data_IF_997471971525
#
_entry.id   IF_997471971525
#
_cell.length_a   1.000
_cell.length_b   1.000
_cell.length_c   1.000
_cell.angle_alpha   90.00
_cell.angle_beta   90.00
_cell.angle_gamma   90.00
#
_symmetry.space_group_name_H-M   'P 1'
#
loop_
_entity.id
_entity.type
_entity.pdbx_description
1 polymer ?
#
# COMPACT_ATOMS: atom_id res chain seq x y z
N UNK A 1 -32.32 8.58 6.22
CA UNK A 1 -31.14 8.22 5.48
C UNK A 1 -30.19 9.43 5.78
N UNK A 2 -28.87 8.14 5.95
CA UNK A 2 -27.13 8.70 6.21
C UNK A 2 -26.73 8.96 4.74
N UNK A 3 -26.36 10.17 4.62
CA UNK A 3 -25.63 10.63 3.64
C UNK A 3 -24.14 10.80 3.81
N UNK A 4 -23.33 9.90 3.70
CA UNK A 4 -21.89 9.90 4.01
C UNK A 4 -21.25 10.84 2.66
N UNK A 5 -20.53 11.59 3.56
CA UNK A 5 -20.18 12.75 1.89
C UNK A 5 -19.01 12.91 1.83
N UNK A 6 -18.30 12.58 0.81
CA UNK A 6 -17.08 12.92 0.91
C UNK A 6 -16.18 14.04 1.51
N UNK A 7 -14.83 13.79 2.00
CA UNK A 7 -13.91 14.77 2.57
C UNK A 7 -13.35 15.55 1.76
N UNK A 8 -13.73 16.79 1.37
CA UNK A 8 -13.22 18.02 0.49
C UNK A 8 -11.99 17.72 0.45
N UNK A 9 -11.24 17.86 1.82
CA UNK A 9 -10.17 17.94 1.94
C UNK A 9 -8.98 17.74 2.76
N UNK A 10 -7.87 17.34 1.87
CA UNK A 10 -6.44 15.88 2.31
C UNK A 10 -5.51 16.63 3.39
N UNK A 11 -5.50 15.17 4.07
CA UNK A 11 -4.08 15.90 5.33
C UNK A 11 -3.31 16.16 4.59
N UNK A 12 -2.66 17.67 4.74
CA UNK A 12 -1.41 17.56 4.47
C UNK A 12 0.06 16.91 4.92
N UNK A 13 1.28 16.94 4.28
CA UNK A 13 1.95 15.84 5.02
C UNK A 13 2.56 16.54 6.33
N UNK A 14 2.92 15.98 7.25
CA UNK A 14 3.65 16.06 8.15
C UNK A 14 5.48 17.07 7.58
N UNK A 15 5.57 18.36 8.52
CA UNK A 15 7.22 18.64 8.17
C UNK A 15 7.61 18.18 9.59
N UNK A 16 8.62 17.50 9.39
CA UNK A 16 9.83 17.45 10.77
C UNK A 16 10.50 18.44 10.86
N UNK A 17 11.32 18.51 11.79
CA UNK A 17 12.24 19.26 12.45
C UNK A 17 12.11 20.76 12.28
N UNK A 18 10.33 21.65 12.09
CA UNK A 18 9.96 22.78 12.05
C UNK A 18 9.46 23.36 13.70
N UNK A 19 9.97 22.80 14.62
CA UNK A 19 10.06 23.68 15.86
C UNK A 19 9.32 22.43 17.03
N UNK A 20 8.87 22.86 18.21
CA UNK A 20 8.25 22.08 19.73
C UNK A 20 6.89 22.24 18.94
N UNK A 21 6.57 23.12 18.51
CA UNK A 21 4.43 24.00 18.21
C UNK A 21 4.43 22.70 17.14
N UNK A 22 5.06 22.26 16.10
CA UNK A 22 4.80 21.07 15.04
C UNK A 22 4.66 19.73 15.74
N UNK A 23 4.83 19.07 17.03
CA UNK A 23 4.99 17.95 17.69
C UNK A 23 5.85 17.28 17.02
N UNK A 24 6.78 17.68 16.19
CA UNK A 24 8.05 16.79 15.65
C UNK A 24 8.86 17.21 15.32
N UNK A 25 9.32 18.60 15.73
CA UNK A 25 10.36 19.51 15.90
C UNK A 25 11.03 19.88 17.14
N UNK A 26 11.19 19.18 17.83
CA UNK A 26 11.89 19.10 19.32
C UNK A 26 12.78 18.10 18.36
N UNK A 27 14.54 18.33 19.43
CA UNK A 27 16.10 17.74 18.83
C UNK A 27 16.13 16.73 18.61
N UNK A 28 14.76 15.63 18.75
CA UNK A 28 15.03 14.30 18.23
C UNK A 28 14.29 14.04 16.96
N UNK A 29 13.42 14.88 16.25
CA UNK A 29 12.85 14.72 15.11
C UNK A 29 11.47 13.46 15.17
N UNK A 30 11.28 12.73 16.24
CA UNK A 30 10.83 11.50 16.52
C UNK A 30 11.33 10.30 16.11
N UNK A 31 13.38 10.45 15.85
CA UNK A 31 14.24 9.27 15.58
C UNK A 31 14.32 8.67 16.80
N UNK A 32 13.83 9.57 18.11
CA UNK A 32 14.67 9.28 19.11
C UNK A 32 15.96 9.61 19.52
N UNK A 33 16.52 9.70 20.62
CA UNK A 33 17.89 10.29 21.17
C UNK A 33 18.79 9.72 20.40
N UNK A 34 19.39 8.28 21.21
CA UNK A 34 20.60 8.10 20.59
C UNK A 34 20.60 6.14 19.95
N UNK A 35 20.40 6.16 18.47
CA UNK A 35 20.56 4.41 18.39
C UNK A 35 20.67 4.44 16.89
N UNK A 36 21.28 3.13 16.33
CA UNK A 36 21.19 3.06 14.94
C UNK A 36 20.01 3.74 14.10
N UNK A 37 18.52 3.73 14.19
CA UNK A 37 17.72 4.26 13.63
C UNK A 37 17.49 5.79 13.64
N UNK A 38 18.27 6.40 14.55
CA UNK A 38 18.17 8.00 14.44
C UNK A 38 19.36 8.49 13.56
N UNK A 39 20.38 7.88 13.47
CA UNK A 39 21.50 8.07 12.22
C UNK A 39 21.32 7.53 11.36
N UNK A 40 20.98 6.66 10.70
CA UNK A 40 21.22 5.74 9.31
C UNK A 40 19.73 4.63 9.04
N UNK A 41 19.73 4.69 7.93
CA UNK A 41 18.48 3.53 7.61
C UNK A 41 18.78 2.01 7.66
N UNK A 42 18.18 1.30 8.47
CA UNK A 42 18.11 -0.30 8.72
C UNK A 42 17.41 -0.66 7.51
N UNK A 43 17.54 -1.59 6.72
CA UNK A 43 16.94 -2.45 5.49
C UNK A 43 15.59 -3.19 6.42
N UNK A 44 14.56 -3.08 5.88
CA UNK A 44 13.11 -2.87 6.00
C UNK A 44 13.05 -4.57 6.51
N UNK A 45 14.25 -5.79 5.54
CA UNK A 45 13.63 -7.04 6.13
C UNK A 45 14.93 -7.63 6.92
N UNK A 46 15.35 -6.41 8.07
CA UNK A 46 17.01 -6.83 8.59
C UNK A 46 15.95 -7.18 10.24
N UNK A 47 15.78 -8.17 10.59
CA UNK A 47 15.75 -8.71 12.10
C UNK A 47 16.54 -8.73 13.42
N UNK A 48 17.69 -8.48 12.77
CA UNK A 48 18.79 -8.40 13.91
C UNK A 48 19.57 -9.47 13.82
N UNK A 49 19.15 -10.50 12.56
CA UNK A 49 20.21 -12.04 12.83
C UNK A 49 20.70 -12.03 11.19
N UNK A 50 21.55 -13.21 11.29
CA UNK A 50 22.16 -13.53 9.88
C UNK A 50 21.02 -13.27 8.94
N UNK A 51 21.60 -12.95 7.43
CA UNK A 51 20.36 -13.26 6.30
C UNK A 51 20.08 -14.83 6.47
N UNK A 52 21.01 -16.20 6.96
CA UNK A 52 20.57 -17.39 6.68
C UNK A 52 19.17 -17.79 7.54
N UNK A 53 19.09 -16.74 8.97
CA UNK A 53 18.00 -16.86 10.25
C UNK A 53 16.78 -16.11 9.59
N UNK A 54 16.88 -15.54 8.65
CA UNK A 54 15.75 -14.38 8.63
C UNK A 54 14.19 -15.23 7.78
N UNK A 55 12.95 -14.33 8.47
CA UNK A 55 11.77 -14.85 7.61
C UNK A 55 12.04 -15.96 6.66
N UNK A 56 12.66 -14.71 5.39
CA UNK A 56 12.40 -15.25 3.86
C UNK A 56 13.36 -16.26 3.31
N UNK A 57 14.36 -16.63 4.70
CA UNK A 57 15.22 -18.02 4.36
C UNK A 57 14.50 -19.18 5.15
N UNK A 58 13.88 -18.66 6.09
CA UNK A 58 12.93 -19.65 6.65
C UNK A 58 11.91 -20.18 6.34
N UNK A 59 11.16 -19.20 5.12
CA UNK A 59 9.85 -20.06 4.63
C UNK A 59 10.22 -21.04 3.45
N UNK A 60 9.42 -21.42 3.13
CA UNK A 60 9.61 -22.17 1.67
C UNK A 60 9.33 -21.28 0.71
N UNK A 61 10.00 -21.41 -0.35
CA UNK A 61 10.13 -20.30 -1.75
C UNK A 61 8.59 -20.87 -2.31
N UNK A 62 7.68 -20.22 -2.88
CA UNK A 62 6.22 -20.26 -3.33
C UNK A 62 6.88 -21.41 -5.02
N UNK A 63 6.83 -22.70 -5.25
CA UNK A 63 6.96 -23.49 -6.36
C UNK A 63 6.96 -22.69 -7.29
N UNK A 64 7.68 -22.65 -8.42
CA UNK A 64 7.81 -22.34 -9.58
C UNK A 64 7.79 -20.57 -9.58
N UNK A 65 7.95 -19.64 -8.86
CA UNK A 65 8.81 -18.53 -8.68
C UNK A 65 9.20 -18.41 -9.78
N UNK A 66 8.38 -17.45 -10.93
CA UNK A 66 9.14 -17.07 -11.91
C UNK A 66 9.64 -17.94 -13.21
N UNK A 67 8.84 -19.12 -13.45
CA UNK A 67 9.28 -19.86 -14.58
C UNK A 67 8.38 -20.01 -15.28
N UNK A 68 9.08 -18.87 -16.35
CA UNK A 68 9.06 -18.06 -17.84
C UNK A 68 7.83 -17.82 -18.30
N UNK A 69 6.65 -17.66 -17.84
CA UNK A 69 5.21 -17.07 -18.04
C UNK A 69 5.56 -15.36 -18.79
N UNK A 70 5.24 -15.13 -20.06
CA UNK A 70 4.98 -13.68 -20.37
C UNK A 70 3.33 -13.72 -20.08
N UNK A 71 3.82 -12.50 -19.21
CA UNK A 71 2.51 -12.34 -18.63
C UNK A 71 1.61 -11.36 -19.74
N UNK A 72 1.06 -11.92 -20.34
CA UNK A 72 -0.03 -11.75 -21.31
C UNK A 72 -0.88 -11.69 -20.36
N UNK A 73 -1.01 -10.04 -20.13
CA UNK A 73 -2.12 -9.30 -19.41
C UNK A 73 -3.50 -10.03 -19.76
N UNK A 74 -4.52 -10.33 -18.96
CA UNK A 74 -5.86 -10.36 -19.18
C UNK A 74 -6.56 -9.58 -20.07
N UNK A 75 -6.51 -9.58 -20.99
CA UNK A 75 -7.39 -8.33 -21.95
C UNK A 75 -8.94 -8.73 -22.39
N UNK A 76 -8.87 -9.75 -21.80
CA UNK A 76 -10.50 -10.14 -21.94
C UNK A 76 -11.29 -9.41 -20.49
N UNK A 77 -11.87 -8.30 -20.53
CA UNK A 77 -12.73 -7.79 -19.39
C UNK A 77 -13.97 -9.28 -19.78
N UNK A 78 -14.41 -9.83 -18.51
CA UNK A 78 -15.05 -10.59 -18.00
C UNK A 78 -16.67 -9.94 -18.11
N UNK A 79 -17.60 -9.87 -18.94
CA UNK A 79 -18.89 -9.50 -18.63
C UNK A 79 -19.72 -10.39 -18.41
N UNK A 80 -20.61 -10.56 -17.12
CA UNK A 80 -21.76 -11.18 -16.31
C UNK A 80 -22.60 -10.97 -17.55
N UNK A 81 -23.52 -11.93 -17.58
CA UNK A 81 -24.74 -11.76 -18.39
C UNK A 81 -25.75 -11.04 -17.83
N UNK A 82 -25.72 -10.55 -16.11
CA UNK A 82 -26.50 -9.62 -15.41
C UNK A 82 -26.03 -8.21 -15.90
N UNK A 83 -24.88 -7.94 -16.37
CA UNK A 83 -24.57 -6.19 -16.70
C UNK A 83 -24.75 -6.07 -18.56
N UNK A 84 -25.28 -7.34 -19.14
CA UNK A 84 -25.89 -6.90 -20.61
C UNK A 84 -27.04 -6.44 -20.39
N UNK A 85 -28.02 -6.94 -19.29
CA UNK A 85 -29.14 -6.90 -18.66
C UNK A 85 -29.56 -5.62 -19.17
N UNK A 86 -28.79 -4.54 -18.44
CA UNK A 86 -29.08 -2.92 -17.65
C UNK A 86 -28.78 -2.22 -19.06
N UNK A 87 -28.69 -2.82 -20.18
CA UNK A 87 -28.23 -1.65 -21.56
C UNK A 87 -29.01 -2.44 -22.30
N UNK A 88 -30.30 -2.99 -22.47
CA UNK A 88 -31.63 -2.84 -22.79
C UNK A 88 -32.30 -1.69 -22.81
N UNK A 89 -32.57 -1.45 -24.55
CA UNK A 89 -33.32 -0.46 -24.81
C UNK A 89 -35.01 -0.40 -24.00
N UNK A 90 -35.12 0.22 -23.05
CA UNK A 90 -36.73 0.17 -22.89
C UNK A 90 -37.37 0.32 -23.81
N UNK A 91 -38.69 -0.60 -24.68
CA UNK A 91 -39.48 -0.64 -25.33
C UNK A 91 -40.12 0.70 -25.14
N UNK A 92 -40.64 1.47 -25.99
CA UNK A 92 -41.41 2.56 -26.52
C UNK A 92 -42.70 2.54 -26.12
N UNK A 93 -43.41 2.79 -25.01
CA UNK A 93 -45.08 1.90 -24.96
C UNK A 93 -45.59 3.48 -26.38
N UNK A 94 -45.94 3.15 -27.47
CA UNK A 94 -47.41 3.76 -27.96
C UNK A 94 -48.59 4.13 -27.05
#
# INVERSE_FOLDING_TARGET
MNVRLPKVNEKRKKRLGRGMGSGKGSHTSSRGQKGQKSRTNIHVLFEGMKMKKSLLKRLPLMRGKGRFRSRKGKTARYVTKSKIKVFAPKASKT
#
